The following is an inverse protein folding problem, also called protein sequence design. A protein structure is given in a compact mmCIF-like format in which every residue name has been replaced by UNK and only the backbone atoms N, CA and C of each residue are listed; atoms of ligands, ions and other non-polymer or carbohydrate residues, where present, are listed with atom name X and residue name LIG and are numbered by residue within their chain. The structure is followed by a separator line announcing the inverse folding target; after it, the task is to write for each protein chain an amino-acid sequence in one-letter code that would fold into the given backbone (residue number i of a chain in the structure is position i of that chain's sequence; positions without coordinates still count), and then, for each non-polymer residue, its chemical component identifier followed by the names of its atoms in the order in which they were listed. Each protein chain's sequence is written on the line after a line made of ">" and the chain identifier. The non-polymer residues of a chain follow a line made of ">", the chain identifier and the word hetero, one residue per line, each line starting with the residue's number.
data_IF_868665828181
#
_entry.id   IF_868665828181
#
_cell.length_a   1.000
_cell.length_b   1.000
_cell.length_c   1.000
_cell.angle_alpha   90.00
_cell.angle_beta   90.00
_cell.angle_gamma   90.00
#
_symmetry.space_group_name_H-M   'P 1'
#
loop_
_entity.id
_entity.type
_entity.pdbx_description
1 polymer ?
#
# COMPACT_ATOMS: atom_id res chain seq x y z
N UNK A 1 9.33 8.25 -24.08
CA UNK A 1 10.07 9.16 -23.11
C UNK A 1 9.96 10.14 -23.50
N UNK A 2 10.79 10.01 -24.62
CA UNK A 2 10.82 12.04 -25.52
C UNK A 2 9.28 13.02 -25.14
N UNK A 3 8.47 12.41 -25.55
CA UNK A 3 6.52 13.08 -25.29
C UNK A 3 6.50 13.84 -23.91
N UNK A 4 6.92 12.79 -22.95
CA UNK A 4 6.92 12.92 -21.46
C UNK A 4 7.67 14.11 -21.41
N UNK A 5 8.79 14.22 -21.46
CA UNK A 5 10.01 15.12 -21.57
C UNK A 5 9.85 16.56 -21.40
N UNK A 6 9.21 16.16 -23.49
CA UNK A 6 8.87 17.79 -24.11
C UNK A 6 7.58 18.38 -22.95
N UNK A 7 6.68 17.21 -22.59
CA UNK A 7 5.00 17.77 -22.12
C UNK A 7 5.92 18.99 -20.19
N UNK A 8 6.72 17.91 -19.75
CA UNK A 8 7.27 18.16 -18.92
C UNK A 8 7.85 19.93 -18.38
N UNK A 9 8.96 19.94 -19.98
CA UNK A 9 9.57 20.68 -20.46
C UNK A 9 8.49 22.39 -20.37
N UNK A 10 7.81 22.11 -21.15
CA UNK A 10 6.70 22.89 -21.83
C UNK A 10 5.84 23.51 -20.38
N UNK A 11 6.20 22.98 -19.35
CA UNK A 11 5.64 23.41 -17.96
C UNK A 11 5.76 24.72 -17.43
N UNK A 12 6.75 25.81 -18.49
CA UNK A 12 7.52 26.58 -17.30
C UNK A 12 8.29 26.46 -16.51
N UNK A 13 7.85 27.67 -15.49
CA UNK A 13 8.36 27.67 -14.51
C UNK A 13 7.01 27.39 -12.89
N UNK A 14 6.33 27.12 -13.49
CA UNK A 14 5.17 26.58 -13.22
C UNK A 14 5.86 25.05 -12.22
N UNK A 15 6.03 24.41 -13.00
CA UNK A 15 6.65 23.23 -13.03
C UNK A 15 5.24 21.71 -13.34
N UNK A 16 5.91 20.47 -12.64
CA UNK A 16 5.33 19.33 -13.01
C UNK A 16 4.41 18.75 -11.41
N UNK A 17 3.44 18.26 -11.76
CA UNK A 17 3.03 17.20 -10.49
C UNK A 17 2.76 15.69 -11.21
N UNK A 18 2.97 14.78 -10.29
CA UNK A 18 3.20 13.43 -10.81
C UNK A 18 2.05 12.91 -10.24
N UNK A 19 1.32 12.08 -10.65
CA UNK A 19 -0.24 11.42 -10.03
C UNK A 19 -0.17 10.55 -10.04
N UNK A 20 -0.52 8.99 -9.27
CA UNK A 20 -0.58 7.56 -9.43
C UNK A 20 -1.27 7.30 -8.16
N UNK A 21 -2.09 6.26 -8.10
CA UNK A 21 -2.42 5.53 -7.01
C UNK A 21 -2.01 3.87 -7.03
N UNK A 22 -0.65 3.84 -7.68
CA UNK A 22 0.09 2.55 -7.70
C UNK A 22 -0.91 1.90 -8.78
N UNK A 23 -0.41 0.47 -8.72
CA UNK A 23 -0.58 -0.41 -9.62
C UNK A 23 -1.76 -1.39 -9.51
N UNK A 24 -2.38 -1.38 -8.07
CA UNK A 24 -3.47 -2.13 -7.66
C UNK A 24 -4.11 -1.54 -8.03
N UNK A 25 -4.60 -0.17 -8.04
CA UNK A 25 -5.68 0.90 -8.70
C UNK A 25 -5.55 2.00 -9.92
N UNK A 26 -5.50 0.55 -11.43
CA UNK A 26 -5.61 0.97 -12.30
C UNK A 26 -6.48 2.17 -12.41
N UNK A 27 -7.92 2.38 -12.40
CA UNK A 27 -9.14 2.91 -12.20
C UNK A 27 -9.85 3.25 -11.57
N UNK A 28 -10.51 4.43 -11.06
CA UNK A 28 -11.44 4.57 -9.95
C UNK A 28 -13.11 4.62 -10.87
N UNK A 29 -13.91 4.80 -9.72
CA UNK A 29 -15.19 5.02 -10.75
C UNK A 29 -15.33 6.83 -11.32
N UNK A 30 -15.97 6.52 -12.04
CA UNK A 30 -15.95 7.79 -13.46
C UNK A 30 -16.47 8.90 -12.34
N UNK A 31 -17.20 9.11 -11.81
CA UNK A 31 -17.69 10.40 -11.12
C UNK A 31 -16.53 11.00 -10.60
N UNK A 32 -15.63 10.31 -9.65
CA UNK A 32 -14.25 10.33 -8.69
C UNK A 32 -12.90 10.83 -9.77
N UNK A 33 -12.84 10.47 -10.83
CA UNK A 33 -12.46 10.43 -11.61
C UNK A 33 -12.67 12.32 -12.39
N UNK A 34 -13.75 12.14 -12.73
CA UNK A 34 -14.50 13.43 -13.15
C UNK A 34 -13.91 14.62 -12.36
N UNK A 35 -14.08 14.02 -10.96
CA UNK A 35 -13.79 15.65 -10.16
C UNK A 35 -12.02 15.24 -9.86
N UNK A 36 -11.67 14.49 -10.10
CA UNK A 36 -9.94 15.04 -10.07
C UNK A 36 -9.26 15.56 -10.87
N UNK A 37 -10.00 15.39 -12.45
CA UNK A 37 -9.69 15.61 -13.50
C UNK A 37 -10.33 17.34 -13.46
N UNK A 38 -11.32 17.66 -12.76
CA UNK A 38 -11.84 18.71 -12.92
C UNK A 38 -10.82 19.95 -11.85
N UNK A 39 -10.16 19.12 -10.63
CA UNK A 39 -9.66 20.28 -9.99
C UNK A 39 -7.97 20.07 -10.72
N UNK A 40 -7.80 19.02 -10.94
CA UNK A 40 -6.16 19.34 -11.95
C UNK A 40 -6.44 20.48 -12.87
N UNK A 41 -7.57 20.61 -13.71
CA UNK A 41 -7.59 21.22 -14.62
C UNK A 41 -8.02 22.66 -13.89
N UNK A 42 -7.57 23.12 -12.50
CA UNK A 42 -7.31 24.55 -12.57
C UNK A 42 -5.82 24.90 -11.40
N UNK A 43 -5.35 23.87 -11.82
CA UNK A 43 -3.40 24.21 -11.49
C UNK A 43 -2.94 24.76 -12.82
N UNK A 44 -1.86 25.60 -12.92
CA UNK A 44 -1.27 26.39 -13.74
C UNK A 44 0.17 25.08 -14.20
N UNK A 45 0.07 23.88 -12.92
CA UNK A 45 1.13 23.12 -13.34
C UNK A 45 0.95 21.96 -14.62
N UNK A 46 1.74 21.57 -15.32
CA UNK A 46 1.46 20.34 -16.36
C UNK A 46 1.36 18.75 -15.26
N UNK A 47 0.47 17.82 -15.38
CA UNK A 47 0.23 16.90 -13.98
C UNK A 47 0.47 15.67 -15.50
N UNK A 48 1.08 14.39 -15.13
CA UNK A 48 1.47 13.54 -15.64
C UNK A 48 0.37 12.58 -14.92
N UNK A 49 -0.28 12.20 -15.12
CA UNK A 49 -1.02 11.03 -14.53
C UNK A 49 -1.36 9.65 -15.17
N UNK A 50 -0.74 8.63 -14.21
CA UNK A 50 -0.86 7.43 -14.18
C UNK A 50 -2.36 7.09 -14.10
N UNK A 51 -3.03 6.53 -15.29
CA UNK A 51 -4.39 5.91 -15.19
C UNK A 51 -4.75 5.80 -16.36
N UNK A 52 -5.50 4.41 -16.41
CA UNK A 52 -5.93 3.18 -17.24
C UNK A 52 -7.48 3.38 -17.06
N UNK A 53 -8.12 4.17 -16.77
CA UNK A 53 -9.74 4.10 -16.73
C UNK A 53 -9.70 5.20 -18.27
N UNK A 54 -10.81 5.04 -18.44
CA UNK A 54 -11.76 6.21 -19.55
C UNK A 54 -11.21 7.82 -19.32
N UNK A 55 -10.69 8.26 -20.48
CA UNK A 55 -10.26 9.94 -20.22
C UNK A 55 -11.14 10.74 -19.79
N UNK A 56 -11.45 11.08 -18.37
CA UNK A 56 -12.61 11.90 -18.10
C UNK A 56 -12.60 13.07 -19.14
N UNK A 57 -13.90 13.62 -19.23
CA UNK A 57 -14.20 14.92 -20.00
C UNK A 57 -13.98 16.00 -19.86
N UNK A 58 -13.42 16.11 -18.34
CA UNK A 58 -13.43 17.41 -17.52
C UNK A 58 -11.73 17.37 -17.19
N UNK A 59 -10.67 17.08 -18.59
CA UNK A 59 -9.70 16.67 -18.12
C UNK A 59 -8.95 17.89 -18.67
N UNK A 60 -8.41 18.58 -18.16
CA UNK A 60 -7.92 20.44 -18.68
C UNK A 60 -6.60 19.83 -19.58
N UNK A 61 -6.11 20.91 -20.52
CA UNK A 61 -5.27 20.41 -21.38
C UNK A 61 -3.89 20.62 -20.77
N UNK A 62 -3.49 20.87 -19.07
CA UNK A 62 -2.48 21.03 -18.54
C UNK A 62 -1.84 19.52 -17.91
N UNK A 63 -3.05 18.59 -18.03
CA UNK A 63 -2.79 17.22 -17.66
C UNK A 63 -2.96 16.58 -18.84
N UNK A 64 -1.84 15.55 -18.98
CA UNK A 64 -1.97 14.43 -19.68
C UNK A 64 -2.15 12.74 -18.73
N UNK A 65 -2.83 12.08 -19.79
CA UNK A 65 -3.14 10.31 -18.72
C UNK A 65 -2.19 9.18 -19.72
N UNK A 66 -1.45 8.81 -19.08
CA UNK A 66 -0.42 7.51 -19.91
C UNK A 66 -1.00 6.34 -18.45
N UNK A 67 -1.08 5.42 -19.27
CA UNK A 67 -0.93 3.46 -18.76
C UNK A 67 -0.25 3.42 -17.90
N UNK A 68 1.21 4.02 -17.83
CA UNK A 68 2.60 3.56 -17.25
C UNK A 68 3.04 5.32 -17.61
N UNK A 69 3.67 5.44 -16.33
CA UNK A 69 4.66 6.28 -15.74
C UNK A 69 6.10 6.20 -15.84
N UNK A 70 7.45 6.50 -16.00
CA UNK A 70 8.70 6.09 -15.35
C UNK A 70 8.84 7.10 -14.17
N UNK A 71 7.87 6.69 -13.13
CA UNK A 71 7.60 7.49 -11.71
C UNK A 71 9.04 7.76 -11.02
N UNK A 72 9.12 7.10 -11.35
CA UNK A 72 10.88 7.66 -10.10
C UNK A 72 11.72 8.51 -10.79
N UNK A 73 12.04 8.11 -12.55
CA UNK A 73 12.65 9.33 -12.90
C UNK A 73 12.02 10.76 -13.24
N UNK A 74 10.50 10.85 -13.49
CA UNK A 74 9.73 12.09 -12.77
C UNK A 74 9.97 12.56 -11.68
N UNK A 75 10.03 11.65 -10.26
CA UNK A 75 9.76 12.34 -9.12
C UNK A 75 11.56 13.30 -9.11
N UNK A 76 12.78 12.57 -9.74
CA UNK A 76 13.91 13.25 -9.76
C UNK A 76 14.21 14.08 -10.88
N UNK A 77 12.97 14.30 -11.73
CA UNK A 77 13.05 16.18 -12.77
C UNK A 77 13.14 16.83 -12.03
N UNK A 78 13.77 17.72 -12.60
CA UNK A 78 13.83 19.02 -11.80
C UNK A 78 13.08 20.03 -11.48
N UNK A 79 11.92 19.91 -12.61
CA UNK A 79 10.37 21.01 -12.50
C UNK A 79 9.81 20.44 -11.56
N UNK A 80 9.94 18.68 -10.72
CA UNK A 80 8.66 18.17 -10.00
C UNK A 80 8.84 19.36 -8.41
N UNK A 81 7.48 19.45 -8.64
CA UNK A 81 6.89 20.22 -7.28
C UNK A 81 6.09 19.84 -6.07
N UNK A 82 5.14 18.44 -6.58
CA UNK A 82 4.62 17.47 -6.07
C UNK A 82 3.94 16.06 -6.32
N UNK A 83 4.11 15.27 -5.18
CA UNK A 83 3.34 14.11 -6.01
C UNK A 83 2.23 13.86 -5.30
N UNK A 84 1.05 13.19 -6.14
CA UNK A 84 -0.03 12.61 -5.62
C UNK A 84 0.13 11.16 -5.92
N UNK A 85 -0.47 10.67 -4.33
CA UNK A 85 0.07 9.03 -4.18
C UNK A 85 -1.43 8.84 -3.71
N UNK A 86 -0.92 7.65 -3.37
CA UNK A 86 -2.30 6.71 -2.88
C UNK A 86 -1.13 6.14 -0.96
N UNK A 87 -0.16 6.74 -1.18
CA UNK A 87 0.07 6.31 0.29
C UNK A 87 1.15 5.02 0.32
N UNK A 88 1.42 4.00 -0.89
CA UNK A 88 2.02 3.21 -1.09
C UNK A 88 3.72 3.59 -0.61
N UNK A 89 4.26 2.43 0.24
CA UNK A 89 5.51 2.47 0.84
C UNK A 89 6.56 2.67 -0.74
N UNK A 90 6.50 2.40 -1.49
CA UNK A 90 7.70 1.98 -2.37
C UNK A 90 7.75 3.74 -2.80
N UNK A 91 6.33 4.25 -3.18
CA UNK A 91 6.21 6.00 -3.92
C UNK A 91 6.54 6.93 -3.13
N UNK A 92 5.95 6.30 -1.66
CA UNK A 92 6.79 7.18 -0.38
C UNK A 92 8.00 7.45 -0.44
N UNK A 93 9.04 6.63 -0.59
CA UNK A 93 10.44 6.49 -0.22
C UNK A 93 11.13 7.30 -1.81
N UNK A 94 10.46 6.65 -2.62
CA UNK A 94 11.04 7.46 -4.33
C UNK A 94 10.57 8.69 -3.99
N UNK A 95 9.40 9.53 -3.20
CA UNK A 95 9.57 10.77 -3.21
C UNK A 95 10.44 11.73 -2.15
N UNK A 96 10.12 11.15 -0.94
CA UNK A 96 11.65 11.14 -0.01
C UNK A 96 12.97 11.41 -0.67
N UNK A 97 13.38 10.30 -1.30
CA UNK A 97 14.52 10.00 -1.93
C UNK A 97 14.88 11.15 -2.84
N UNK A 98 14.28 12.07 -3.49
CA UNK A 98 14.10 13.03 -4.71
C UNK A 98 13.80 14.22 -3.89
N UNK A 99 13.47 14.57 -2.98
CA UNK A 99 12.54 15.53 -2.00
C UNK A 99 11.59 15.97 -1.96
N UNK A 100 10.47 15.01 -3.03
CA UNK A 100 9.42 15.92 -3.00
C UNK A 100 8.13 15.69 -2.12
N UNK A 101 7.44 16.87 -2.29
CA UNK A 101 6.42 16.85 -1.00
C UNK A 101 4.81 16.22 -1.86
N UNK A 102 4.23 15.76 -1.28
CA UNK A 102 3.03 14.71 -1.15
C UNK A 102 2.14 15.11 -0.53
N UNK A 103 0.94 15.23 -2.05
CA UNK A 103 -0.68 14.96 -1.37
C UNK A 103 -0.89 13.40 -1.38
N UNK A 104 -1.73 12.84 -0.24
CA UNK A 104 -1.76 12.10 -0.38
C UNK A 104 -3.44 11.54 -0.05
N UNK A 105 -3.67 10.40 -0.79
CA UNK A 105 -4.96 10.30 -1.41
C UNK A 105 -5.11 8.62 -0.67
N UNK A 106 -5.15 8.05 0.51
CA UNK A 106 -5.11 6.89 1.31
C UNK A 106 -6.11 5.85 0.76
N UNK A 107 -6.17 4.56 0.27
CA UNK A 107 -7.38 3.70 -0.12
C UNK A 107 -7.55 2.70 0.65
N UNK A 108 -6.34 2.08 0.98
CA UNK A 108 -6.55 0.57 1.97
C UNK A 108 -5.11 0.57 2.43
N UNK A 109 -5.20 -0.67 2.98
CA UNK A 109 -4.11 -1.70 3.88
C UNK A 109 -3.77 -0.49 4.87
N UNK A 110 -1.92 -0.28 4.84
CA UNK A 110 -1.19 0.38 5.59
C UNK A 110 -0.90 1.60 4.83
N UNK A 111 -1.63 2.28 3.84
CA UNK A 111 -1.84 3.57 3.29
C UNK A 111 -1.93 4.68 4.31
N UNK A 112 -2.99 4.71 4.80
CA UNK A 112 -3.50 5.82 5.98
C UNK A 112 -2.71 5.75 6.86
N UNK A 113 -1.95 5.04 7.60
CA UNK A 113 -0.57 4.69 8.56
C UNK A 113 0.33 5.35 7.85
N UNK A 114 1.24 5.05 6.70
CA UNK A 114 2.03 5.92 6.22
C UNK A 114 1.63 7.10 5.75
N UNK A 115 0.87 7.49 5.67
CA UNK A 115 0.69 8.94 5.07
C UNK A 115 0.33 9.98 6.62
N UNK A 116 -0.06 9.27 7.38
CA UNK A 116 -0.05 9.87 8.50
C UNK A 116 1.74 10.32 9.35
N UNK A 117 2.29 9.22 9.09
CA UNK A 117 4.15 9.59 9.37
C UNK A 117 4.51 10.66 8.10
N UNK A 118 4.43 10.28 7.06
CA UNK A 118 4.55 12.59 6.20
C UNK A 118 4.22 13.01 6.79
N UNK A 119 2.64 12.94 7.05
CA UNK A 119 2.25 14.36 7.35
C UNK A 119 2.87 14.88 8.55
N UNK A 120 2.84 13.92 9.23
CA UNK A 120 3.98 14.22 11.01
C UNK A 120 5.03 14.58 10.79
N UNK A 121 5.84 14.53 9.50
CA UNK A 121 7.30 15.40 9.20
C UNK A 121 6.94 16.32 8.46
N UNK A 122 5.93 16.81 8.22
CA UNK A 122 5.33 18.36 7.78
C UNK A 122 5.84 18.30 5.78
N UNK A 123 6.14 16.87 5.56
CA UNK A 123 6.19 16.88 4.12
C UNK A 123 5.01 16.22 3.14
N UNK A 124 3.98 16.14 3.88
CA UNK A 124 2.80 15.89 3.24
C UNK A 124 0.85 16.42 3.99
N UNK A 125 0.13 16.60 3.04
CA UNK A 125 -1.30 17.14 3.02
C UNK A 125 -2.33 15.69 3.20
N UNK A 126 -2.65 15.32 3.52
CA UNK A 126 -3.67 14.17 3.35
C UNK A 126 -5.11 14.25 3.07
N UNK A 127 -5.78 14.01 1.60
CA UNK A 127 -7.22 13.92 1.58
C UNK A 127 -7.65 12.70 2.07
N UNK A 128 -8.50 12.95 3.36
CA UNK A 128 -8.78 11.96 3.93
C UNK A 128 -10.18 10.53 3.07
N UNK A 129 -10.83 11.06 2.61
CA UNK A 129 -11.59 10.46 1.41
C UNK A 129 -11.79 10.70 0.27
N UNK A 130 -10.99 10.34 -1.01
CA UNK A 130 -10.97 10.36 -2.42
C UNK A 130 -12.54 9.97 -2.64
N UNK A 131 -13.78 9.29 -2.27
CA UNK A 131 -14.96 9.21 -2.22
C UNK A 131 -15.80 10.35 -1.73
N UNK A 132 -15.37 11.28 -1.25
CA UNK A 132 -16.30 11.97 -0.48
C UNK A 132 -15.48 13.79 -1.09
N UNK A 133 -14.31 13.57 -1.17
CA UNK A 133 -13.70 15.59 -2.10
C UNK A 133 -14.44 15.74 -3.01
N UNK A 134 -14.43 17.03 -2.71
CA UNK A 134 -14.64 17.86 -3.68
C UNK A 134 -13.48 18.78 -4.60
N UNK A 135 -13.35 18.91 -5.54
CA UNK A 135 -12.22 19.59 -6.54
C UNK A 135 -11.25 20.63 -6.02
N UNK A 136 -12.44 21.41 -5.16
CA UNK A 136 -11.55 22.30 -4.22
C UNK A 136 -10.34 21.51 -3.18
N UNK A 137 -10.88 20.54 -2.95
CA UNK A 137 -9.62 20.30 -1.92
C UNK A 137 -8.60 19.54 -2.19
N UNK A 138 -8.62 19.20 -3.22
CA UNK A 138 -7.11 18.62 -3.94
C UNK A 138 -6.25 20.12 -4.85
N UNK A 139 -6.95 21.14 -5.28
CA UNK A 139 -6.45 21.82 -5.51
C UNK A 139 -5.69 22.87 -4.20
N UNK A 140 -6.49 22.94 -3.07
CA UNK A 140 -6.56 23.60 -2.33
C UNK A 140 -4.96 22.61 -1.50
N UNK A 141 -5.01 21.73 -1.02
CA UNK A 141 -3.56 20.74 -0.92
C UNK A 141 -2.71 20.76 -1.73
N UNK A 142 -2.58 20.92 -3.12
CA UNK A 142 -1.73 20.98 -4.10
C UNK A 142 -0.98 22.53 -3.62
N UNK A 143 -1.68 23.52 -3.74
CA UNK A 143 -1.67 24.86 -3.68
C UNK A 143 -0.62 24.67 -2.33
N UNK A 144 -1.21 24.26 -1.34
CA UNK A 144 -0.53 24.07 0.22
C UNK A 144 0.92 23.65 -0.43
N UNK A 145 1.34 22.23 -0.50
CA UNK A 145 2.55 21.57 -0.79
C UNK A 145 3.49 22.40 -1.44
N UNK A 146 3.04 22.75 -2.94
CA UNK A 146 3.77 23.45 -3.39
C UNK A 146 4.21 24.94 -2.91
N UNK A 147 3.33 25.91 -2.74
CA UNK A 147 3.72 27.28 -2.62
C UNK A 147 4.02 27.56 -0.86
N UNK A 148 3.78 26.87 0.23
CA UNK A 148 4.19 26.65 1.41
C UNK A 148 5.55 25.90 1.34
N UNK A 149 6.75 27.12 1.38
CA UNK A 149 8.24 26.43 1.75
C UNK A 149 8.55 25.45 2.53
N UNK A 150 7.83 25.49 3.76
CA UNK A 150 8.05 24.65 4.95
C UNK A 150 8.13 23.00 4.04
N UNK A 151 6.58 22.95 3.25
CA UNK A 151 6.79 21.27 2.81
C UNK A 151 7.89 21.01 2.12
N UNK A 152 8.78 21.38 1.03
CA UNK A 152 9.50 21.48 0.38
C UNK A 152 11.26 21.25 1.44
N UNK A 153 11.09 22.19 1.69
CA UNK A 153 12.21 22.22 2.77
C UNK A 153 12.35 20.75 4.08
N UNK A 154 11.27 20.59 4.34
CA UNK A 154 11.41 19.14 5.12
C UNK A 154 11.36 17.71 4.29
N UNK A 155 10.61 18.03 2.82
CA UNK A 155 11.05 16.67 1.77
C UNK A 155 12.57 17.13 1.53
N UNK A 156 13.23 18.31 1.13
CA UNK A 156 14.25 17.54 1.53
C UNK A 156 15.29 17.52 2.54
N UNK A 157 14.24 17.55 3.92
CA UNK A 157 15.98 17.09 4.73
C UNK A 157 15.15 15.86 4.74
N UNK A 158 14.46 15.31 4.91
CA UNK A 158 13.87 13.82 4.71
C UNK A 158 14.56 13.07 3.59
N UNK A 159 14.66 13.35 2.47
CA UNK A 159 16.08 13.55 1.21
C UNK A 159 17.50 13.12 1.78
N UNK A 160 17.68 14.06 2.63
CA UNK A 160 19.18 14.47 3.40
C UNK A 160 19.61 13.00 4.42
N UNK A 161 18.59 13.15 4.85
CA UNK A 161 18.34 11.65 5.74
C UNK A 161 18.73 10.70 5.37
N UNK A 162 17.89 10.53 4.50
CA UNK A 162 17.44 8.76 3.73
C UNK A 162 18.91 8.75 2.69
N UNK A 163 19.95 9.75 2.08
CA UNK A 163 20.78 9.68 1.43
C UNK A 163 21.83 9.23 2.88
N UNK A 164 21.67 9.64 3.88
CA UNK A 164 22.34 9.77 4.64
C UNK A 164 23.11 8.15 5.57
N UNK A 165 23.68 7.21 4.89
CA UNK A 165 23.73 5.99 5.34
C UNK A 165 25.08 5.77 5.10
N UNK A 166 25.73 5.06 6.22
CA UNK A 166 26.82 4.26 6.79
C UNK A 166 27.45 3.46 5.57
N UNK A 167 26.81 2.46 4.41
CA UNK A 167 27.47 1.89 3.56
C UNK A 167 25.91 2.30 2.08
N UNK A 168 27.06 2.33 1.26
CA UNK A 168 26.22 2.93 -0.25
C UNK A 168 25.59 1.90 -0.48
N UNK A 169 24.17 1.93 -1.60
CA UNK A 169 22.84 1.01 -1.46
C UNK A 169 23.75 -0.19 -2.70
N UNK A 170 24.87 0.37 -3.57
CA UNK A 170 25.59 -0.47 -4.62
C UNK A 170 26.77 -1.59 -3.77
N UNK A 171 27.48 -0.99 -2.94
CA UNK A 171 28.45 -1.86 -1.90
C UNK A 171 27.57 -2.68 -0.89
N UNK A 172 26.67 -2.33 -0.50
CA UNK A 172 25.06 -2.91 0.86
C UNK A 172 25.11 -4.16 -0.41
N UNK A 173 24.50 -3.93 -1.77
CA UNK A 173 24.09 -5.23 -2.64
C UNK A 173 25.16 -5.92 -2.92
N UNK A 174 26.56 -5.42 -3.40
CA UNK A 174 27.43 -6.40 -3.68
C UNK A 174 27.95 -7.28 -2.38
N UNK A 175 27.91 -6.77 -1.06
CA UNK A 175 27.74 -7.21 -0.25
C UNK A 175 27.25 -8.94 -0.08
N UNK A 176 25.94 -8.28 0.20
CA UNK A 176 24.49 -9.67 -0.03
C UNK A 176 24.81 -10.55 -0.96
N UNK A 177 25.03 -10.16 -2.42
CA UNK A 177 25.36 -11.17 -3.03
C UNK A 177 26.68 -11.79 -3.20
N UNK A 178 27.74 -11.73 -3.06
CA UNK A 178 29.05 -11.73 -2.23
C UNK A 178 28.76 -12.95 -1.31
N UNK A 179 27.79 -12.74 -0.25
CA UNK A 179 26.92 -13.27 0.79
C UNK A 179 26.88 -14.62 0.39
N UNK A 180 25.63 -14.52 -0.27
CA UNK A 180 25.00 -15.44 -0.84
C UNK A 180 25.80 -16.35 -1.34
N UNK A 181 26.84 -16.01 -2.29
CA UNK A 181 27.57 -16.96 -3.03
C UNK A 181 28.82 -17.62 -2.47
N UNK A 182 29.63 -17.34 -0.98
CA UNK A 182 29.87 -17.58 -0.10
C UNK A 182 29.58 -18.18 1.13
N UNK A 183 28.14 -18.37 1.20
CA UNK A 183 27.43 -19.13 1.98
C UNK A 183 27.02 -20.64 0.95
N UNK A 184 27.70 -20.76 -0.29
CA UNK A 184 26.72 -21.33 -1.69
C UNK A 184 24.71 -21.65 -1.28
N UNK A 185 24.77 -20.28 -1.52
CA UNK A 185 23.33 -20.18 -1.65
C UNK A 185 22.47 -19.72 -0.05
N UNK A 186 23.18 -19.52 0.62
CA UNK A 186 22.64 -19.19 2.02
C UNK A 186 21.00 -20.00 2.08
N UNK A 187 20.92 -21.18 2.45
CA UNK A 187 19.92 -21.83 2.53
C UNK A 187 19.07 -21.04 3.57
N UNK A 188 19.70 -21.32 4.86
CA UNK A 188 19.63 -20.97 6.41
C UNK A 188 18.57 -19.74 6.17
N UNK A 189 18.73 -18.51 4.73
CA UNK A 189 18.14 -17.02 4.70
C UNK A 189 16.73 -17.62 4.30
N UNK A 190 16.82 -19.01 3.45
CA UNK A 190 15.35 -18.79 2.68
C UNK A 190 14.03 -19.44 3.19
N UNK A 191 12.71 -19.18 3.09
CA UNK A 191 12.06 -19.72 4.13
C UNK A 191 11.60 -21.10 3.62
N UNK A 192 11.51 -21.47 4.75
CA UNK A 192 11.36 -22.98 4.64
C UNK A 192 9.93 -23.84 3.97
N UNK A 193 9.11 -22.43 4.03
CA UNK A 193 7.67 -22.67 2.67
C UNK A 193 7.53 -23.06 1.82
N UNK A 194 9.26 -22.93 1.39
CA UNK A 194 9.09 -23.74 0.05
C UNK A 194 9.09 -25.16 -0.15
N UNK A 195 9.68 -25.55 1.12
CA UNK A 195 9.75 -26.92 1.27
C UNK A 195 9.18 -27.56 1.45
N UNK A 196 7.90 -27.59 1.96
CA UNK A 196 6.40 -27.52 2.89
C UNK A 196 5.77 -28.58 1.34
N UNK A 197 5.02 -29.57 1.67
CA UNK A 197 4.18 -29.83 0.54
C UNK A 197 2.97 -29.31 0.54
N UNK A 198 2.35 -28.98 -0.32
CA UNK A 198 0.88 -28.12 -0.64
C UNK A 198 0.20 -28.26 0.68
N UNK A 199 -0.43 -29.27 1.10
CA UNK A 199 -1.03 -29.78 2.09
C UNK A 199 -0.91 -28.86 3.72
N UNK A 200 0.38 -29.02 3.96
CA UNK A 200 1.21 -28.43 5.25
C UNK A 200 1.38 -27.63 5.11
N UNK A 201 1.48 -26.39 4.07
CA UNK A 201 1.73 -25.45 3.65
C UNK A 201 0.50 -24.75 4.18
N UNK A 202 -1.16 -25.33 3.97
CA UNK A 202 -1.67 -24.81 4.32
C UNK A 202 -2.63 -25.23 5.41
N UNK A 203 -1.62 -26.14 6.16
CA UNK A 203 -2.27 -26.97 7.52
C UNK A 203 -2.81 -27.85 7.42
N UNK A 204 -3.59 -28.71 6.82
CA UNK A 204 -4.24 -29.46 6.60
C UNK A 204 -4.11 -30.91 7.56
N UNK A 205 -2.96 -31.08 7.52
CA UNK A 205 -2.71 -31.72 8.48
C UNK A 205 -2.52 -31.72 9.84
N UNK A 206 -2.46 -30.63 10.55
CA UNK A 206 -2.95 -29.58 11.32
C UNK A 206 -4.75 -30.02 11.66
N UNK A 207 -4.72 -29.31 10.94
CA UNK A 207 -6.42 -29.30 10.80
C UNK A 207 -7.26 -30.67 11.18
N UNK A 208 -6.27 -31.52 9.85
CA UNK A 208 -6.99 -32.90 10.43
C UNK A 208 -7.10 -33.78 11.60
N UNK A 209 -5.57 -33.23 11.92
CA UNK A 209 -5.23 -33.78 13.83
C UNK A 209 -6.43 -33.09 14.31
N UNK A 210 -6.44 -31.81 14.55
CA UNK A 210 -7.64 -31.25 15.47
C UNK A 210 -8.53 -31.84 15.52
N UNK A 211 -9.45 -31.89 14.23
CA UNK A 211 -10.51 -32.07 14.02
C UNK A 211 -10.96 -33.89 14.73
N UNK A 212 -9.76 -34.50 14.49
CA UNK A 212 -9.77 -35.69 14.96
C UNK A 212 -9.90 -36.08 16.82
N UNK A 213 -9.10 -35.56 16.97
CA UNK A 213 -8.86 -34.84 18.68
C UNK A 213 -10.12 -34.87 19.40
N UNK A 214 -10.25 -33.61 18.67
CA UNK A 214 -12.11 -33.43 19.18
C UNK A 214 -13.31 -34.08 18.37
N UNK A 215 -13.32 -34.72 17.78
CA UNK A 215 -14.34 -35.81 17.68
C UNK A 215 -14.05 -36.76 18.22
N UNK A 216 -13.41 -37.58 18.90
CA UNK A 216 -12.85 -38.77 19.95
C UNK A 216 -13.29 -37.69 21.54
N UNK A 217 -13.01 -37.00 21.67
CA UNK A 217 -13.50 -36.18 22.97
C UNK A 217 -14.94 -36.56 23.14
N UNK A 218 -15.31 -35.88 21.79
CA UNK A 218 -16.87 -35.64 21.99
C UNK A 218 -17.64 -37.09 21.94
N UNK A 219 -16.93 -38.08 21.48
CA UNK A 219 -17.82 -39.13 21.06
C UNK A 219 -17.52 -39.65 22.51
N UNK A 220 -15.97 -39.70 23.09
CA UNK A 220 -16.26 -40.34 24.64
C UNK A 220 -16.59 -39.69 25.58
N UNK A 221 -17.50 -38.28 25.74
CA UNK A 221 -18.18 -37.33 26.52
C UNK A 221 -19.46 -38.09 26.15
N UNK A 222 -19.94 -38.47 24.60
CA UNK A 222 -21.70 -39.15 24.70
C UNK A 222 -21.33 -40.47 25.16
N UNK A 223 -20.50 -41.26 24.95
CA UNK A 223 -20.47 -42.17 25.42
C UNK A 223 -20.64 -42.73 27.09
N UNK A 224 -19.80 -41.76 27.88
CA UNK A 224 -20.02 -41.33 29.31
C UNK A 224 -21.74 -40.95 29.71
N UNK A 225 -21.88 -39.58 29.14
CA UNK A 225 -23.06 -39.16 29.34
C UNK A 225 -23.91 -40.33 29.26
N UNK A 226 -24.16 -41.12 27.70
CA UNK A 226 -25.08 -42.27 28.00
C UNK A 226 -24.90 -43.34 28.34
N UNK A 227 -23.76 -43.32 29.57
CA UNK A 227 -23.83 -44.78 30.37
C UNK A 227 -23.99 -44.73 31.81
N UNK A 228 -23.93 -43.05 31.97
CA UNK A 228 -24.46 -42.50 33.35
C UNK A 228 -25.79 -42.45 33.28
N UNK A 229 -26.41 -41.81 32.17
CA UNK A 229 -28.18 -41.52 31.92
C UNK A 229 -28.69 -43.12 31.98
N UNK A 230 -28.05 -44.16 31.30
CA UNK A 230 -28.25 -45.89 31.25
C UNK A 230 -28.29 -45.98 32.88
N UNK A 231 -27.44 -45.89 33.55
CA UNK A 231 -27.44 -46.10 35.17
C UNK A 231 -28.50 -45.33 35.66
N UNK A 232 -28.40 -44.09 35.69
CA UNK A 232 -29.38 -43.65 36.31
C UNK A 232 -31.08 -44.29 36.03
N UNK A 233 -31.29 -44.54 34.74
CA UNK A 233 -32.39 -45.00 34.12
C UNK A 233 -32.75 -46.49 35.39
N UNK A 234 -31.62 -47.19 34.82
CA UNK A 234 -32.15 -48.44 35.55
C UNK A 234 -32.17 -48.12 36.98
N UNK A 235 -31.69 -47.52 37.77
CA UNK A 235 -31.45 -47.48 39.00
C UNK A 235 -32.59 -46.88 39.57
N UNK A 236 -33.88 -45.96 39.06
CA UNK A 236 -34.69 -45.55 39.29
C UNK A 236 -35.25 -47.03 38.79
N UNK A 237 -35.61 -47.65 37.74
CA UNK A 237 -36.59 -48.90 37.62
C UNK A 237 -36.59 -49.70 38.79
N UNK A 238 -35.15 -50.15 38.73
CA UNK A 238 -34.84 -51.02 40.45
C UNK A 238 -35.51 -50.43 41.63
N UNK A 239 -35.51 -49.37 41.84
CA UNK A 239 -36.21 -49.09 43.38
C UNK A 239 -37.44 -48.85 43.08
N UNK A 240 -38.14 -48.81 41.70
CA UNK A 240 -40.03 -48.51 41.77
C UNK A 240 -40.22 -50.39 41.44
N UNK A 241 -39.33 -51.17 41.35
CA UNK A 241 -39.81 -52.57 41.59
C UNK A 241 -39.87 -53.23 43.22
N UNK A 242 -39.26 -52.52 43.87
CA UNK A 242 -39.16 -52.70 44.90
C UNK A 242 -40.04 -52.28 46.21
N UNK A 243 -41.43 -51.42 46.05
CA UNK A 243 -42.34 -51.58 46.28
C UNK A 243 -43.34 -52.41 46.33
#
# INVERSE_FOLDING_TARGET
>A
MSDMEEFAQSSGDDGIVVFTLGSLVEKIPTEISTRIASALAQLPQKVLWRYAGEKPETLGENTRVYKWIPQNDLLGHPKTRAFITHGGTNGIYEAIYHGVPMVGMPLFGDQPDNMVHIKTRGAAVIIESIKNMQPQDLVDALNTVINDPSYKENAMRLSRIHHDRPVKPLEESVFWIEFVMRHKGAKHLRVEAHNLSWYQYHCLDVFAFLISVLTLVLYVFFKVCKALITRCCFRAKAKSKRE
#
